data_IF_701146209178
#
_entry.id   IF_701146209178
#
_cell.length_a   1.000
_cell.length_b   1.000
_cell.length_c   1.000
_cell.angle_alpha   90.00
_cell.angle_beta   90.00
_cell.angle_gamma   90.00
#
_symmetry.space_group_name_H-M   'P 1'
#
loop_
_entity.id
_entity.type
_entity.pdbx_description
1 polymer ?
#
# COMPACT_ATOMS: atom_id res chain seq x y z
N UNK A 1 -9.36 8.72 -23.72
CA UNK A 1 -8.24 8.78 -22.71
C UNK A 1 -7.00 8.66 -22.55
N UNK A 2 -6.12 9.47 -22.34
CA UNK A 2 -4.58 9.10 -22.09
C UNK A 2 -4.09 8.21 -20.76
N UNK A 3 -3.80 7.36 -21.16
CA UNK A 3 -3.72 6.39 -20.35
C UNK A 3 -2.26 7.40 -19.50
N UNK A 4 -2.06 7.93 -18.32
CA UNK A 4 -1.06 8.64 -17.80
C UNK A 4 -0.53 7.33 -17.03
N UNK A 5 0.83 7.10 -17.47
CA UNK A 5 1.46 6.20 -17.20
C UNK A 5 1.95 6.25 -15.86
N UNK A 6 2.03 6.26 -15.11
CA UNK A 6 2.58 6.13 -13.23
C UNK A 6 4.31 6.65 -13.85
N UNK A 7 4.77 7.57 -13.47
CA UNK A 7 6.57 7.50 -14.09
C UNK A 7 7.35 6.37 -12.83
N UNK A 8 8.53 5.88 -12.67
CA UNK A 8 8.78 5.22 -12.59
C UNK A 8 9.61 6.05 -11.26
N UNK A 9 9.81 5.34 -9.81
CA UNK A 9 10.32 6.65 -8.78
C UNK A 9 11.02 5.05 -7.66
N UNK A 10 11.90 5.44 -7.56
CA UNK A 10 12.75 4.34 -6.81
C UNK A 10 13.25 5.41 -5.54
N UNK A 11 12.78 4.89 -4.21
CA UNK A 11 13.42 5.72 -3.61
C UNK A 11 12.96 5.07 -1.88
N UNK A 12 13.17 5.73 -1.06
CA UNK A 12 13.13 4.81 0.32
C UNK A 12 12.22 5.96 1.57
N UNK A 13 10.95 5.08 2.01
CA UNK A 13 10.26 6.52 3.17
C UNK A 13 9.93 6.02 4.30
N UNK A 14 8.88 6.88 5.00
CA UNK A 14 8.45 6.29 5.80
C UNK A 14 6.77 6.99 5.69
N UNK A 15 5.83 6.57 6.90
CA UNK A 15 4.27 6.95 6.72
C UNK A 15 5.04 8.47 7.80
N UNK A 16 4.41 9.54 7.11
CA UNK A 16 4.17 10.92 7.79
C UNK A 16 3.30 10.96 9.27
N UNK A 17 3.71 11.06 10.21
CA UNK A 17 2.76 10.05 11.48
C UNK A 17 2.74 11.18 12.23
N UNK A 18 1.81 11.71 13.21
CA UNK A 18 1.78 12.79 13.87
C UNK A 18 2.96 13.29 14.88
N UNK A 19 3.80 12.55 15.92
CA UNK A 19 4.81 11.96 16.58
C UNK A 19 6.17 13.02 15.59
N UNK A 20 5.93 12.51 14.71
CA UNK A 20 7.60 13.28 13.51
C UNK A 20 7.37 14.22 12.77
N UNK A 21 6.16 14.95 12.95
CA UNK A 21 5.71 16.26 12.08
C UNK A 21 6.55 17.38 12.59
N UNK A 22 7.34 17.39 13.49
CA UNK A 22 8.07 18.53 13.70
C UNK A 22 9.46 17.97 13.29
N UNK A 23 10.30 16.81 13.15
CA UNK A 23 11.05 16.93 12.55
C UNK A 23 11.40 16.89 11.18
N UNK A 24 9.71 16.31 10.58
CA UNK A 24 9.72 16.88 8.70
C UNK A 24 9.80 18.44 8.85
N UNK A 25 8.89 19.28 9.30
CA UNK A 25 8.85 20.70 9.73
C UNK A 25 10.90 21.33 9.37
N UNK A 26 11.11 20.94 10.60
CA UNK A 26 12.60 21.19 10.62
C UNK A 26 13.69 20.45 9.94
N UNK A 27 13.33 19.46 8.62
CA UNK A 27 14.13 18.90 7.94
C UNK A 27 15.12 18.30 8.35
N UNK A 28 14.71 17.42 9.38
CA UNK A 28 15.90 16.70 10.07
C UNK A 28 15.65 14.73 9.57
N UNK A 29 14.72 14.54 8.35
CA UNK A 29 14.29 13.47 8.49
C UNK A 29 14.92 13.38 6.81
N UNK A 30 15.98 12.34 6.89
CA UNK A 30 16.75 12.01 5.90
C UNK A 30 16.20 10.42 4.74
N UNK A 31 15.09 10.49 4.09
CA UNK A 31 13.77 10.33 3.63
C UNK A 31 13.77 10.48 1.86
N UNK A 32 13.57 9.70 1.13
CA UNK A 32 13.68 10.15 -0.47
C UNK A 32 12.12 10.64 -0.69
N UNK A 33 10.83 9.92 -0.09
CA UNK A 33 9.68 10.45 0.34
C UNK A 33 8.76 10.23 1.41
N UNK A 34 7.56 10.50 2.03
CA UNK A 34 6.83 9.98 2.75
C UNK A 34 5.41 9.95 2.19
N UNK A 35 4.81 9.11 3.12
CA UNK A 35 3.07 8.62 2.48
C UNK A 35 2.48 8.91 3.62
N UNK A 36 1.25 9.54 3.37
CA UNK A 36 0.33 10.06 4.62
C UNK A 36 -0.75 9.29 3.99
N UNK A 37 -1.94 8.88 5.65
CA UNK A 37 -2.90 8.33 5.46
C UNK A 37 -3.97 9.43 4.93
N UNK A 38 -4.54 9.31 3.53
CA UNK A 38 -5.56 9.93 3.37
C UNK A 38 -6.28 10.90 3.68
N UNK A 39 -7.01 9.91 4.79
CA UNK A 39 -8.12 10.76 5.46
C UNK A 39 -7.93 11.35 6.54
N UNK A 40 -6.82 10.93 6.62
CA UNK A 40 -6.09 12.35 7.80
C UNK A 40 -5.94 13.89 7.88
N UNK A 41 -5.85 13.37 6.24
CA UNK A 41 -5.62 15.27 5.75
C UNK A 41 -6.80 15.47 4.78
N UNK A 42 -8.27 14.76 4.97
CA UNK A 42 -9.49 14.76 4.24
C UNK A 42 -10.02 15.93 5.33
N UNK A 43 -9.56 17.62 5.23
CA UNK A 43 -9.91 17.59 6.38
C UNK A 43 -10.50 19.18 5.95
N UNK A 44 -10.77 20.28 6.70
CA UNK A 44 -11.23 21.72 5.68
C UNK A 44 -10.24 22.41 6.55
N UNK A 45 -9.12 22.10 7.08
CA UNK A 45 -8.22 23.62 7.45
C UNK A 45 -7.15 22.78 8.65
N UNK A 46 -6.48 23.23 8.77
CA UNK A 46 -5.91 23.60 10.39
C UNK A 46 -4.59 22.85 10.57
N UNK A 47 -3.68 21.87 11.74
CA UNK A 47 -2.29 21.44 11.32
C UNK A 47 -2.11 20.32 10.63
N UNK A 48 -3.13 19.43 10.22
CA UNK A 48 -2.74 18.57 9.56
C UNK A 48 -2.49 19.26 7.96
N UNK A 49 -3.17 19.85 7.33
CA UNK A 49 -2.67 20.16 6.11
C UNK A 49 -2.08 21.67 6.05
N UNK A 50 -1.42 22.07 7.12
CA UNK A 50 -0.56 23.44 7.53
C UNK A 50 1.14 22.00 7.29
N UNK A 51 1.00 20.88 8.01
CA UNK A 51 1.94 20.17 7.96
C UNK A 51 2.32 19.51 6.16
N UNK A 52 1.09 18.90 5.71
CA UNK A 52 0.97 18.57 4.56
C UNK A 52 1.72 19.58 3.38
N UNK A 53 0.76 20.87 3.25
CA UNK A 53 1.69 21.79 2.47
C UNK A 53 3.18 22.06 2.80
N UNK A 54 3.92 22.01 3.87
CA UNK A 54 5.31 22.26 3.99
C UNK A 54 6.05 21.38 3.90
N UNK A 55 5.72 19.82 4.04
CA UNK A 55 6.20 18.68 3.59
C UNK A 55 6.32 18.48 2.12
N UNK A 56 5.41 18.93 1.46
CA UNK A 56 5.36 18.21 0.30
C UNK A 56 6.18 19.42 -0.69
N UNK A 57 6.86 20.34 -0.23
CA UNK A 57 7.21 21.52 -0.23
C UNK A 57 9.09 20.66 -0.55
N UNK A 58 9.62 19.70 0.08
CA UNK A 58 10.40 19.22 0.40
C UNK A 58 10.47 17.90 -0.07
N UNK A 59 9.87 17.38 0.32
CA UNK A 59 9.21 15.42 -0.09
C UNK A 59 8.43 15.16 -0.85
N UNK A 60 8.62 14.29 -2.39
CA UNK A 60 7.48 14.05 -2.49
C UNK A 60 6.25 12.96 -1.77
N UNK A 61 4.78 13.34 -1.95
CA UNK A 61 4.33 12.21 -0.79
C UNK A 61 3.77 11.34 -2.09
N UNK A 62 3.19 10.35 -0.85
CA UNK A 62 2.37 9.05 -1.52
C UNK A 62 1.21 9.16 -0.83
N UNK A 63 -0.14 9.27 -1.23
CA UNK A 63 -1.37 9.26 -0.50
C UNK A 63 -1.89 7.46 -1.29
N UNK A 64 -1.61 7.41 0.51
CA UNK A 64 -2.45 5.84 1.00
C UNK A 64 -3.76 6.00 1.72
N UNK A 65 -5.24 5.39 1.13
CA UNK A 65 -5.80 4.98 1.83
C UNK A 65 -6.60 4.48 2.08
N UNK A 66 -7.40 4.04 3.55
CA UNK A 66 -7.82 2.93 4.34
C UNK A 66 -9.54 2.58 4.13
N UNK A 67 -9.82 3.69 2.82
CA UNK A 67 -11.33 3.52 3.34
C UNK A 67 -12.24 3.76 1.64
N UNK A 68 -11.43 3.64 0.78
CA UNK A 68 -12.12 3.62 -0.65
C UNK A 68 -12.96 2.80 -0.81
N UNK A 69 -12.61 1.45 -0.08
CA UNK A 69 -13.33 0.43 0.29
C UNK A 69 -13.80 -0.33 -1.27
N UNK A 70 -12.79 -0.56 -2.67
CA UNK A 70 -13.18 -1.41 -3.52
C UNK A 70 -13.36 -1.97 -3.86
N UNK A 71 -13.91 -2.92 -2.85
CA UNK A 71 -14.27 -4.53 -3.14
C UNK A 71 -15.77 -4.29 -2.92
N UNK A 72 -16.43 -2.90 -2.13
CA UNK A 72 -17.60 -3.08 -2.09
C UNK A 72 -19.04 -3.00 -3.04
N UNK A 73 -19.92 -4.17 -2.84
CA UNK A 73 -20.79 -4.33 -3.75
C UNK A 73 -21.99 -3.49 -4.21
N UNK A 74 -21.92 -2.07 -3.29
CA UNK A 74 -23.09 -0.98 -3.59
C UNK A 74 -22.39 0.01 -4.27
N UNK A 75 -20.87 0.18 -4.79
CA UNK A 75 -20.07 0.95 -5.70
C UNK A 75 -19.26 1.69 -4.45
N UNK A 76 -18.84 2.64 -5.70
CA UNK A 76 -18.02 3.66 -4.26
C UNK A 76 -18.44 4.82 -3.93
N UNK A 77 -18.15 5.37 -2.80
CA UNK A 77 -18.39 6.74 -1.95
C UNK A 77 -18.31 7.87 -3.20
N UNK A 78 -18.78 8.46 -3.72
CA UNK A 78 -18.77 9.42 -4.61
C UNK A 78 -18.18 10.52 -3.91
N UNK A 79 -18.43 11.33 -2.41
CA UNK A 79 -18.44 12.11 -1.90
C UNK A 79 -16.83 11.95 -1.17
N UNK A 80 -16.57 10.61 -0.97
CA UNK A 80 -14.92 10.04 -0.80
C UNK A 80 -14.50 10.58 -2.22
N UNK A 81 -14.79 9.94 -2.88
CA UNK A 81 -13.62 9.86 -3.97
C UNK A 81 -13.37 11.54 -4.28
N UNK A 82 -14.45 12.46 -4.59
CA UNK A 82 -14.33 13.82 -4.22
C UNK A 82 -13.24 14.59 -3.64
N UNK A 83 -13.43 13.88 -2.06
CA UNK A 83 -12.60 14.55 -1.02
C UNK A 83 -11.41 14.37 -1.41
N UNK A 84 -10.68 12.84 -2.15
CA UNK A 84 -9.57 12.30 -2.14
C UNK A 84 -9.04 13.07 -3.43
N UNK A 85 -9.94 13.11 -4.19
CA UNK A 85 -9.34 13.96 -5.74
C UNK A 85 -9.25 15.08 -5.25
N UNK A 86 -10.05 16.26 -4.15
CA UNK A 86 -9.07 17.24 -3.82
C UNK A 86 -8.10 17.82 -3.13
N UNK A 87 -7.75 16.76 -2.38
CA UNK A 87 -6.62 16.11 -1.28
C UNK A 87 -5.79 15.81 -2.84
N UNK A 88 -5.70 14.79 -3.20
CA UNK A 88 -4.72 14.87 -4.47
C UNK A 88 -4.04 15.77 -5.18
N UNK A 89 -5.39 16.63 -5.85
CA UNK A 89 -4.61 18.07 -6.88
C UNK A 89 -3.81 18.95 -5.59
N UNK A 90 -4.47 19.04 -4.36
CA UNK A 90 -3.24 19.68 -3.29
C UNK A 90 -1.68 19.49 -3.14
N UNK A 91 -2.31 18.00 -2.91
CA UNK A 91 -0.68 17.08 -2.20
C UNK A 91 0.11 16.98 -3.40
N UNK A 92 -0.50 17.27 -4.80
CA UNK A 92 0.10 16.52 -6.18
C UNK A 92 0.69 15.22 -5.91
N UNK A 93 0.99 14.27 -5.30
CA UNK A 93 1.27 12.85 -4.32
C UNK A 93 1.91 12.08 -6.18
N UNK A 94 2.98 11.58 -5.66
CA UNK A 94 3.15 10.30 -6.86
C UNK A 94 2.26 9.68 -7.05
N UNK A 95 1.66 8.90 -6.39
CA UNK A 95 0.12 8.15 -6.70
C UNK A 95 -0.62 7.90 -5.77
N UNK A 96 -1.79 7.51 -5.86
CA UNK A 96 -2.96 7.03 -4.84
C UNK A 96 -3.11 5.87 -4.79
N UNK A 97 -2.83 5.43 -3.62
CA UNK A 97 -3.00 4.03 -3.60
C UNK A 97 -4.10 3.63 -2.60
N UNK A 98 -4.64 2.52 -2.37
CA UNK A 98 -5.96 1.77 -1.44
C UNK A 98 -5.82 0.65 -1.30
N UNK A 99 -6.21 -0.18 -0.65
CA UNK A 99 -6.47 -1.83 0.04
C UNK A 99 -7.39 -2.54 -1.25
N UNK A 100 -6.98 -3.58 -1.45
CA UNK A 100 -8.17 -4.48 -1.72
C UNK A 100 -8.76 -4.92 -1.10
N UNK A 101 -9.84 -4.55 -0.73
CA UNK A 101 -10.55 -5.03 0.41
C UNK A 101 -11.85 -4.22 -0.11
N UNK A 102 -13.12 -4.64 1.13
CA UNK A 102 -14.09 -3.58 1.71
C UNK A 102 -14.44 -3.50 2.78
N UNK A 103 -14.74 -2.27 3.63
CA UNK A 103 -14.91 -1.49 4.84
C UNK A 103 -16.14 -1.43 5.51
N UNK A 104 -17.02 -1.13 4.25
CA UNK A 104 -18.70 -1.42 4.28
C UNK A 104 -19.69 -1.54 2.99
N UNK A 105 -20.63 -1.83 3.66
CA UNK A 105 -22.25 -2.12 2.54
C UNK A 105 -23.04 -1.10 3.01
N UNK A 106 -24.30 -1.24 2.45
CA UNK A 106 -25.48 -0.69 2.94
C UNK A 106 -25.58 0.71 3.63
N UNK A 107 -24.51 2.01 4.18
CA UNK A 107 -24.19 2.50 4.99
C UNK A 107 -23.77 1.77 6.13
N UNK A 108 -23.55 0.66 6.51
CA UNK A 108 -22.84 0.00 7.61
C UNK A 108 -21.57 0.48 7.05
N UNK A 109 -20.63 0.70 8.20
CA UNK A 109 -18.70 0.49 8.14
C UNK A 109 -18.21 -0.15 9.26
N UNK A 110 -17.50 -1.34 8.84
CA UNK A 110 -16.85 -2.14 9.67
C UNK A 110 -15.74 -1.49 10.24
N UNK A 111 -15.03 -0.50 10.04
CA UNK A 111 -13.89 -0.13 10.73
C UNK A 111 -12.85 -0.49 10.15
N UNK A 112 -12.39 -1.74 9.91
CA UNK A 112 -11.78 -2.86 9.08
C UNK A 112 -11.57 -3.38 7.86
N UNK A 113 -10.60 -3.83 7.40
CA UNK A 113 -10.17 -4.07 5.86
C UNK A 113 -10.92 -5.71 5.24
N UNK A 114 -11.57 -5.49 5.29
CA UNK A 114 -12.67 -6.99 4.62
C UNK A 114 -12.14 -7.56 3.69
N UNK A 115 -11.91 -8.86 3.75
CA UNK A 115 -11.21 -9.73 2.43
C UNK A 115 -12.50 -9.85 1.37
N UNK A 116 -11.89 -10.32 0.37
CA UNK A 116 -12.78 -10.77 -1.05
C UNK A 116 -12.91 -11.93 -1.30
N UNK A 117 -14.13 -12.15 -1.70
CA UNK A 117 -14.03 -13.97 -2.56
C UNK A 117 -13.46 -13.50 -3.80
N UNK A 118 -12.80 -14.32 -4.23
CA UNK A 118 -11.69 -13.94 -5.43
C UNK A 118 -12.66 -15.23 -6.11
N UNK A 119 -13.77 -14.49 -7.10
CA UNK A 119 -14.55 -14.97 -8.12
C UNK A 119 -14.52 -14.13 -9.06
N UNK A 120 -14.88 -14.39 -10.29
CA UNK A 120 -15.00 -14.05 -11.61
C UNK A 120 -16.16 -12.79 -11.44
N UNK A 121 -17.07 -12.93 -10.82
CA UNK A 121 -18.35 -12.09 -10.36
C UNK A 121 -17.56 -10.48 -9.72
N UNK A 122 -16.75 -10.96 -8.55
CA UNK A 122 -16.26 -9.75 -7.53
C UNK A 122 -14.64 -9.55 -8.63
N UNK A 123 -14.14 -9.94 -9.66
CA UNK A 123 -13.19 -9.53 -10.48
C UNK A 123 -14.10 -8.38 -11.28
N UNK A 124 -14.86 -9.11 -11.94
CA UNK A 124 -16.06 -7.82 -12.42
C UNK A 124 -16.48 -6.49 -11.53
N UNK A 125 -16.84 -7.14 -10.81
CA UNK A 125 -17.48 -5.90 -9.72
C UNK A 125 -16.30 -5.05 -9.19
N UNK A 126 -15.14 -5.16 -9.22
CA UNK A 126 -13.76 -4.51 -8.56
C UNK A 126 -13.14 -3.88 -9.51
N UNK A 127 -13.36 -4.79 -10.90
CA UNK A 127 -12.43 -3.72 -11.77
C UNK A 127 -13.73 -2.30 -12.12
N UNK A 128 -15.01 -2.54 -12.27
CA UNK A 128 -15.78 -1.55 -12.75
C UNK A 128 -15.64 -0.10 -11.44
N UNK A 129 -15.18 -0.47 -10.11
CA UNK A 129 -15.06 0.12 -8.85
C UNK A 129 -13.55 0.33 -9.05
N UNK A 130 -12.23 -0.22 -9.88
CA UNK A 130 -10.65 0.59 -9.48
C UNK A 130 -11.53 1.33 -11.14
N UNK A 131 -12.04 1.02 -12.13
CA UNK A 131 -12.13 2.10 -13.27
C UNK A 131 -12.78 3.63 -13.01
N UNK A 132 -14.01 3.56 -12.73
CA UNK A 132 -14.59 4.63 -11.91
C UNK A 132 -13.82 5.53 -10.86
N UNK A 133 -13.12 4.97 -9.91
CA UNK A 133 -12.03 5.50 -8.98
C UNK A 133 -10.90 6.19 -9.58
N UNK A 134 -10.56 5.40 -10.86
CA UNK A 134 -9.52 6.41 -11.70
C UNK A 134 -10.00 7.25 -12.56
N UNK A 135 -11.16 7.29 -12.99
CA UNK A 135 -11.91 8.24 -14.27
C UNK A 135 -12.43 9.49 -13.28
N UNK A 136 -12.80 9.56 -11.70
CA UNK A 136 -12.77 10.56 -11.30
C UNK A 136 -11.35 10.75 -10.53
N UNK A 137 -10.85 9.81 -9.85
CA UNK A 137 -8.72 10.58 -9.31
C UNK A 137 -8.49 11.79 -10.71
N UNK A 138 -8.56 11.21 -11.84
CA UNK A 138 -7.86 11.27 -13.28
C UNK A 138 -6.49 10.75 -13.28
N UNK A 139 -6.45 9.83 -12.48
CA UNK A 139 -4.94 9.16 -12.41
C UNK A 139 -5.02 7.62 -12.44
N UNK A 140 -3.88 6.53 -12.57
CA UNK A 140 -4.11 5.00 -12.36
C UNK A 140 -4.53 5.28 -10.75
N UNK A 141 -5.03 4.31 -10.01
CA UNK A 141 -4.87 3.92 -9.28
C UNK A 141 -3.61 2.45 -8.59
N UNK A 142 -2.99 2.86 -7.06
CA UNK A 142 -2.27 1.86 -6.96
C UNK A 142 -2.60 0.69 -6.07
N UNK A 143 -2.82 -0.36 -5.97
CA UNK A 143 -4.10 -1.39 -5.47
C UNK A 143 -3.18 -2.03 -4.36
N UNK A 144 -3.08 -2.04 -3.04
CA UNK A 144 -2.18 -2.84 -2.28
C UNK A 144 -3.00 -4.02 -2.16
N UNK A 145 -2.30 -5.46 -2.00
CA UNK A 145 -2.60 -6.76 -1.37
C UNK A 145 -2.85 -6.80 0.03
N UNK A 146 -4.00 -6.95 1.07
CA UNK A 146 -4.82 -6.85 2.60
C UNK A 146 -4.05 -8.19 2.82
N UNK A 147 -3.74 -8.32 3.67
CA UNK A 147 -3.34 -9.16 4.94
C UNK A 147 -4.89 -10.13 4.94
N UNK A 148 -4.72 -11.88 5.08
CA UNK A 148 -6.13 -12.20 4.94
C UNK A 148 -6.07 -13.32 6.38
N UNK A 149 -7.06 -13.67 6.91
CA UNK A 149 -7.04 -14.21 7.68
C UNK A 149 -8.33 -15.60 7.83
N UNK A 150 -9.22 -15.58 6.29
CA UNK A 150 -10.31 -16.60 6.08
C UNK A 150 -10.12 -16.83 4.35
N UNK A 151 -10.25 -17.29 4.20
CA UNK A 151 -10.48 -18.00 2.65
C UNK A 151 -12.17 -18.39 2.62
N UNK A 152 -12.59 -18.29 1.28
CA UNK A 152 -13.93 -18.43 0.92
C UNK A 152 -14.13 -19.68 0.28
N UNK A 153 -15.05 -20.42 0.42
CA UNK A 153 -15.69 -22.05 -0.08
C UNK A 153 -15.49 -21.80 -1.91
N UNK A 154 -16.31 -20.34 -2.14
CA UNK A 154 -16.45 -20.34 -3.36
C UNK A 154 -15.32 -19.63 -4.10
N UNK A 155 -14.04 -19.65 -3.08
CA UNK A 155 -13.04 -18.70 -4.28
C UNK A 155 -12.77 -19.56 -5.85
N UNK A 156 -12.20 -19.06 -6.91
CA UNK A 156 -12.10 -19.93 -8.17
C UNK A 156 -10.50 -19.49 -8.70
N UNK A 157 -9.40 -19.17 -7.84
CA UNK A 157 -8.86 -18.48 -7.98
C UNK A 157 -7.82 -18.20 -7.61
N UNK A 158 -6.39 -18.12 -6.86
CA UNK A 158 -5.63 -17.51 -5.38
C UNK A 158 -5.38 -15.67 -5.77
N UNK A 159 -5.17 -15.51 -4.68
CA UNK A 159 -5.45 -14.10 -5.04
C UNK A 159 -4.65 -13.50 -5.53
N UNK A 160 -3.02 -13.56 -5.82
CA UNK A 160 -2.24 -13.26 -7.05
C UNK A 160 -2.35 -13.27 -8.30
N UNK A 161 -3.58 -14.62 -8.60
CA UNK A 161 -3.87 -14.23 -9.99
C UNK A 161 -5.33 -13.63 -10.28
N UNK A 162 -5.99 -13.17 -9.09
CA UNK A 162 -7.09 -12.15 -8.84
C UNK A 162 -6.54 -10.53 -9.44
N UNK A 163 -5.28 -10.57 -8.94
CA UNK A 163 -4.59 -9.04 -8.65
C UNK A 163 -4.22 -8.64 -10.06
N UNK A 164 -3.54 -9.69 -10.77
CA UNK A 164 -3.16 -10.05 -11.63
C UNK A 164 -4.06 -9.68 -13.09
N UNK A 165 -5.46 -10.08 -12.68
CA UNK A 165 -6.41 -10.19 -13.65
C UNK A 165 -6.90 -8.42 -13.69
N UNK A 166 -7.00 -7.90 -12.16
CA UNK A 166 -7.50 -6.90 -12.45
C UNK A 166 -6.37 -5.73 -12.54
N UNK A 167 -5.04 -5.60 -12.70
CA UNK A 167 -3.94 -4.89 -13.48
C UNK A 167 -4.25 -5.20 -15.33
N UNK A 168 -4.94 -6.11 -15.67
CA UNK A 168 -4.99 -6.88 -16.97
C UNK A 168 -6.03 -6.03 -17.22
N UNK A 169 -7.02 -5.79 -16.39
CA UNK A 169 -8.52 -5.21 -17.29
C UNK A 169 -8.97 -3.64 -16.67
N UNK A 170 -7.61 -3.24 -15.81
CA UNK A 170 -7.83 -1.73 -15.42
C UNK A 170 -6.76 -0.81 -15.46
N UNK A 171 -5.52 -1.45 -15.84
CA UNK A 171 -4.31 -0.71 -15.89
C UNK A 171 -3.95 -0.26 -14.23
N UNK A 172 -4.74 -0.50 -13.70
CA UNK A 172 -4.09 0.15 -11.98
C UNK A 172 -2.37 -0.49 -12.05
N UNK A 173 -1.82 -0.32 -10.74
CA UNK A 173 -0.80 -0.20 -10.31
C UNK A 173 -0.50 -1.16 -9.14
N UNK A 174 0.55 -1.60 -8.70
CA UNK A 174 0.51 -2.30 -7.23
C UNK A 174 1.41 -1.69 -6.36
N UNK A 175 1.08 -1.27 -5.04
CA UNK A 175 1.85 -1.45 -3.84
C UNK A 175 1.76 -2.92 -3.38
N UNK A 176 2.68 -3.35 -3.16
CA UNK A 176 3.13 -4.55 -2.59
C UNK A 176 3.58 -4.58 -1.08
N UNK A 177 2.95 -5.07 -0.65
CA UNK A 177 3.05 -5.23 1.12
C UNK A 177 3.40 -6.42 1.53
N UNK A 178 4.80 -6.58 1.51
CA UNK A 178 5.54 -7.64 1.45
C UNK A 178 5.09 -8.68 3.11
N UNK A 179 4.60 -8.11 4.03
CA UNK A 179 4.51 -8.29 5.51
C UNK A 179 3.06 -9.02 4.93
N UNK A 180 2.33 -8.76 4.61
CA UNK A 180 1.11 -9.03 4.31
C UNK A 180 1.20 -10.45 3.52
N UNK A 181 1.85 -10.20 2.38
CA UNK A 181 2.14 -12.19 2.03
C UNK A 181 2.29 -12.86 3.07
N UNK A 182 3.70 -12.72 4.01
CA UNK A 182 3.98 -13.53 4.55
C UNK A 182 3.17 -13.81 5.82
N UNK A 183 2.10 -12.76 6.12
CA UNK A 183 0.93 -13.08 6.81
C UNK A 183 0.22 -14.07 6.64
N UNK A 184 -0.34 -14.05 5.00
CA UNK A 184 -0.94 -14.65 4.52
C UNK A 184 -0.43 -16.14 4.18
N UNK A 185 0.33 -16.16 4.04
CA UNK A 185 1.23 -17.39 3.56
C UNK A 185 1.45 -18.18 4.73
N UNK A 186 1.83 -17.49 5.82
CA UNK A 186 2.08 -18.23 6.67
C UNK A 186 0.19 -18.87 7.39
N UNK A 187 -0.93 -17.51 7.61
CA UNK A 187 -1.78 -17.84 8.31
C UNK A 187 -2.77 -19.17 7.10
N UNK A 188 -2.34 -19.25 5.86
CA UNK A 188 -3.33 -20.38 4.77
C UNK A 188 -1.95 -21.57 4.63
N UNK A 189 -1.06 -21.48 4.57
CA UNK A 189 -0.51 -22.45 4.26
C UNK A 189 0.26 -22.76 3.07
N UNK A 190 0.33 -21.52 2.55
CA UNK A 190 0.84 -21.41 1.15
C UNK A 190 2.38 -21.16 0.64
N UNK A 191 3.11 -20.86 -0.30
CA UNK A 191 4.64 -20.67 -0.02
C UNK A 191 4.69 -19.17 -0.80
N UNK A 192 5.23 -18.54 -0.34
CA UNK A 192 4.55 -16.79 -0.32
C UNK A 192 5.81 -16.86 -1.96
N UNK A 193 6.65 -17.62 -2.33
CA UNK A 193 7.43 -17.08 -3.82
C UNK A 193 6.38 -17.77 -4.70
N UNK A 194 4.77 -18.26 -4.44
CA UNK A 194 3.83 -18.48 -5.37
C UNK A 194 3.27 -17.34 -5.70
N UNK A 195 2.98 -16.63 -4.27
CA UNK A 195 2.69 -15.13 -4.48
C UNK A 195 3.12 -13.80 -5.73
N UNK A 196 4.63 -14.09 -5.18
CA UNK A 196 5.74 -13.27 -6.09
C UNK A 196 5.95 -13.89 -7.82
N UNK A 197 5.72 -15.30 -7.48
CA UNK A 197 5.68 -15.63 -9.14
C UNK A 197 4.34 -14.88 -9.80
N UNK A 198 3.13 -15.45 -9.44
CA UNK A 198 1.92 -14.88 -9.79
C UNK A 198 1.25 -13.53 -9.87
N UNK A 199 2.30 -12.27 -9.36
CA UNK A 199 1.66 -10.92 -9.15
C UNK A 199 2.44 -10.34 -10.57
N UNK A 200 1.71 -9.72 -11.49
CA UNK A 200 2.78 -8.55 -12.44
C UNK A 200 3.84 -7.85 -11.75
N UNK A 201 4.78 -8.28 -11.40
CA UNK A 201 5.88 -7.45 -10.77
C UNK A 201 6.20 -5.71 -11.60
N UNK A 202 6.01 -6.23 -12.58
CA UNK A 202 6.16 -4.69 -14.12
C UNK A 202 4.98 -3.48 -12.74
N UNK A 203 3.92 -4.36 -12.83
CA UNK A 203 2.98 -3.11 -12.24
C UNK A 203 3.07 -2.76 -10.56
N UNK A 204 4.22 -3.00 -10.10
CA UNK A 204 4.95 -2.82 -8.79
C UNK A 204 5.75 -1.53 -8.73
N UNK A 205 4.62 -0.71 -8.21
CA UNK A 205 5.19 1.24 -7.69
C UNK A 205 5.52 1.17 -6.34
N UNK A 206 4.85 0.54 -5.60
CA UNK A 206 5.73 0.82 -3.84
C UNK A 206 5.82 -0.92 -3.35
N UNK A 207 6.37 -0.77 -2.13
CA UNK A 207 6.73 -2.21 -1.58
C UNK A 207 6.47 -1.54 -0.11
N UNK A 208 5.30 -1.87 0.59
CA UNK A 208 5.17 -1.67 2.14
C UNK A 208 6.30 -2.83 3.06
N UNK A 209 6.87 -2.57 3.77
CA UNK A 209 7.37 -3.30 4.72
C UNK A 209 7.33 -3.07 6.46
N UNK A 210 6.64 -4.09 6.98
CA UNK A 210 5.82 -3.77 8.34
C UNK A 210 6.40 -4.72 9.15
N UNK A 211 5.80 -5.02 10.29
CA UNK A 211 6.15 -6.23 11.26
C UNK A 211 4.58 -6.45 11.82
N UNK A 212 4.63 -7.82 12.02
CA UNK A 212 3.20 -8.19 12.51
C UNK A 212 3.26 -8.66 14.16
N UNK A 213 2.50 -8.90 14.67
CA UNK A 213 2.21 -9.93 16.33
C UNK A 213 1.63 -11.38 15.67
N UNK A 214 2.23 -12.17 16.87
CA UNK A 214 1.97 -13.11 17.26
C UNK A 214 0.30 -13.16 17.78
N UNK A 215 -0.52 -13.89 17.30
CA UNK A 215 -1.81 -14.33 17.40
C UNK A 215 -2.08 -15.60 18.71
N UNK A 216 -2.88 -15.85 18.83
CA UNK A 216 -3.18 -17.37 19.80
C UNK A 216 -2.98 -18.45 18.28
N UNK A 217 -3.64 -18.45 17.21
CA UNK A 217 -3.66 -19.58 16.11
C UNK A 217 -3.14 -19.15 15.03
N UNK A 218 -3.13 -17.72 14.55
CA UNK A 218 -2.43 -17.25 13.21
C UNK A 218 -1.49 -15.85 13.80
N UNK A 219 -1.30 -15.21 12.82
CA UNK A 219 -0.50 -13.98 12.55
C UNK A 219 -1.21 -12.98 12.09
N UNK A 220 -1.52 -11.55 12.97
CA UNK A 220 -2.18 -11.06 12.83
C UNK A 220 -0.82 -9.37 12.39
N UNK A 221 -1.53 -8.93 11.56
CA UNK A 221 -1.21 -7.65 10.42
C UNK A 221 -1.04 -6.76 11.33
N UNK A 222 -0.16 -5.77 12.18
CA UNK A 222 -0.56 -5.25 13.28
C UNK A 222 0.18 -4.11 13.21
N UNK A 223 1.25 -3.72 11.98
CA UNK A 223 2.44 -2.75 11.97
C UNK A 223 2.56 -1.78 12.53
N UNK A 224 2.88 -2.58 14.34
CA UNK A 224 3.34 -2.06 15.88
C UNK A 224 4.60 -2.82 15.86
N UNK A 225 5.51 -3.42 14.92
CA UNK A 225 7.00 -3.97 15.30
C UNK A 225 7.97 -3.62 14.14
N UNK A 226 9.17 -3.71 14.52
CA UNK A 226 9.93 -4.19 13.90
C UNK A 226 10.19 -4.88 12.80
N UNK A 227 10.02 -4.44 11.75
CA UNK A 227 10.04 -5.50 10.19
C UNK A 227 10.99 -6.79 10.74
N UNK A 228 10.81 -8.18 11.21
CA UNK A 228 11.07 -9.29 11.53
C UNK A 228 11.82 -10.21 10.01
N UNK A 229 13.02 -10.80 10.37
CA UNK A 229 14.13 -11.68 9.24
C UNK A 229 13.32 -11.76 8.16
N UNK A 230 11.97 -12.71 8.70
CA UNK A 230 11.79 -13.26 7.07
C UNK A 230 10.95 -12.97 6.28
N UNK A 231 10.63 -11.32 6.89
CA UNK A 231 9.95 -10.62 6.24
C UNK A 231 10.70 -9.86 5.05
N UNK A 232 12.14 -9.39 5.80
CA UNK A 232 13.51 -8.94 5.37
C UNK A 232 13.81 -10.02 4.10
N UNK A 233 14.10 -11.22 4.09
CA UNK A 233 14.50 -12.10 3.43
C UNK A 233 13.60 -11.98 1.97
N UNK A 234 12.34 -11.88 2.13
CA UNK A 234 11.37 -12.20 1.06
C UNK A 234 11.40 -10.96 0.23
N UNK A 235 11.27 -9.68 1.43
CA UNK A 235 11.47 -8.19 0.62
C UNK A 235 12.70 -8.20 -0.48
N UNK A 236 14.48 -8.72 -0.17
CA UNK A 236 15.04 -8.92 -1.60
C UNK A 236 14.77 -10.30 -2.44
N UNK A 237 14.31 -11.09 -1.96
CA UNK A 237 13.47 -11.95 -3.22
C UNK A 237 12.66 -11.33 -4.00
N UNK A 238 11.88 -9.82 -3.70
CA UNK A 238 10.93 -9.25 -4.27
C UNK A 238 11.76 -8.14 -5.06
N UNK A 239 13.13 -7.54 -4.18
CA UNK A 239 13.54 -6.14 -5.05
C UNK A 239 14.56 -6.87 -5.72
N UNK A 240 15.31 -7.78 -5.70
CA UNK A 240 15.82 -8.32 -6.69
C UNK A 240 15.03 -8.78 -8.14
N UNK A 241 13.98 -8.93 -8.20
CA UNK A 241 12.91 -8.75 -9.73
C UNK A 241 12.37 -7.86 -9.98
N UNK A 242 11.50 -6.92 -9.04
CA UNK A 242 10.72 -5.55 -9.62
C UNK A 242 12.26 -4.37 -9.60
N UNK A 243 13.19 -4.64 -9.93
CA UNK A 243 14.23 -3.33 -9.85
C UNK A 243 13.93 -2.46 -8.98
N UNK A 244 14.42 -0.68 -9.50
CA UNK A 244 14.29 0.24 -8.60
C UNK A 244 13.09 0.97 -8.46
N UNK A 245 12.17 0.23 -7.58
CA UNK A 245 11.04 0.55 -7.25
C UNK A 245 10.96 0.92 -5.37
N UNK A 246 9.86 2.04 -5.27
CA UNK A 246 10.24 2.59 -4.19
C UNK A 246 9.58 1.69 -2.94
N UNK A 247 10.41 1.81 -1.75
CA UNK A 247 10.13 1.33 -0.77
C UNK A 247 9.81 1.85 0.57
N UNK A 248 8.74 1.50 2.02
CA UNK A 248 8.90 2.20 2.78
C UNK A 248 8.81 1.20 3.78
N UNK A 249 9.10 1.76 5.30
CA UNK A 249 8.72 0.93 6.28
C UNK A 249 7.55 1.49 6.75
N UNK A 250 6.33 0.90 7.15
CA UNK A 250 5.62 1.38 7.60
C UNK A 250 5.46 0.95 9.63
N UNK A 251 4.47 2.03 10.07
CA UNK A 251 4.25 1.73 11.28
C UNK A 251 2.93 2.85 11.97
N UNK A 252 1.73 2.18 12.01
CA UNK A 252 0.11 2.24 12.39
C UNK A 252 -0.06 2.30 13.76
N UNK A 253 0.83 1.52 15.04
CA UNK A 253 0.83 2.15 16.34
C UNK A 253 1.98 1.77 16.63
N UNK A 254 2.18 2.13 18.16
CA UNK A 254 3.56 1.83 18.98
C UNK A 254 4.59 2.70 18.35
N UNK A 255 3.91 3.82 17.44
CA UNK A 255 5.21 5.16 16.83
C UNK A 255 6.12 5.17 17.28
N UNK A 256 7.32 4.35 17.09
CA UNK A 256 9.06 4.86 17.38
C UNK A 256 9.26 5.82 17.22
N UNK A 257 10.41 6.21 18.12
CA UNK A 257 11.26 7.52 17.47
C UNK A 257 11.83 7.43 16.15
N UNK A 258 11.73 8.60 15.55
CA UNK A 258 12.07 8.63 13.87
C UNK A 258 13.36 7.68 13.68
N UNK A 259 14.67 8.42 14.67
CA UNK A 259 15.59 7.50 14.20
C UNK A 259 15.91 5.85 14.32
N UNK A 260 14.97 5.13 15.08
CA UNK A 260 14.60 3.97 14.93
C UNK A 260 13.91 3.12 13.53
N UNK A 261 12.91 4.49 13.06
CA UNK A 261 12.27 3.96 11.76
C UNK A 261 13.48 4.38 10.60
N UNK A 262 14.04 5.28 10.69
CA UNK A 262 15.05 5.68 9.76
C UNK A 262 16.32 4.49 10.18
N UNK A 263 16.95 3.82 10.77
CA UNK A 263 17.58 2.94 11.07
C UNK A 263 16.78 1.44 10.21
N UNK A 264 15.75 1.17 10.07
CA UNK A 264 15.06 0.26 9.90
C UNK A 264 15.25 0.63 8.45
N UNK A 265 15.08 1.84 7.66
CA UNK A 265 14.95 2.01 6.79
C UNK A 265 16.38 1.91 5.63
N UNK A 266 17.47 2.53 6.43
CA UNK A 266 18.44 2.01 6.17
C UNK A 266 18.74 0.83 5.95
N UNK A 267 18.15 -0.22 6.35
CA UNK A 267 18.25 -2.19 6.50
C UNK A 267 17.47 -2.04 5.36
N UNK A 268 16.00 -1.52 5.08
CA UNK A 268 15.62 -1.83 3.16
C UNK A 268 16.69 -1.27 2.26
N UNK A 269 17.78 -0.17 2.30
CA UNK A 269 18.19 0.39 1.20
C UNK A 269 19.27 -0.78 0.67
N UNK A 270 20.24 -1.09 2.12
CA UNK A 270 21.25 -1.92 1.95
C UNK A 270 20.98 -3.79 1.01
N UNK A 271 19.53 -3.79 1.54
CA UNK A 271 19.67 -5.42 0.97
C UNK A 271 18.30 -5.30 -0.02
N UNK A 272 18.08 -3.80 -0.61
CA UNK A 272 17.58 -4.06 -1.93
C UNK A 272 19.39 -3.66 -2.76
N UNK A 273 20.13 -2.69 -2.29
CA UNK A 273 20.91 -2.60 -3.28
C UNK A 273 21.82 -3.89 -3.35
N UNK A 274 22.17 -4.65 -2.41
CA UNK A 274 22.64 -6.23 -1.88
C UNK A 274 21.63 -6.94 -3.33
N UNK A 275 20.58 -7.13 -2.98
CA UNK A 275 19.76 -7.37 -4.10
C UNK A 275 19.95 -7.35 -5.21
N UNK A 276 20.15 -6.10 -6.27
CA UNK A 276 20.34 -5.98 -7.11
C UNK A 276 21.76 -6.13 -7.85
N UNK A 277 22.48 -5.55 -6.70
CA UNK A 277 23.80 -6.35 -7.41
C UNK A 277 24.22 -7.87 -7.76
N UNK A 278 23.03 -8.55 -7.03
CA UNK A 278 23.19 -10.08 -6.81
C UNK A 278 23.09 -10.90 -8.48
N UNK A 279 21.52 -9.91 -8.85
CA UNK A 279 20.54 -10.12 -10.03
C UNK A 279 21.86 -10.10 -10.94
N UNK A 280 22.48 -9.07 -11.06
CA UNK A 280 23.32 -8.41 -12.21
C UNK A 280 24.73 -9.15 -12.32
N UNK A 281 25.01 -9.96 -11.23
CA UNK A 281 26.16 -10.66 -11.92
C UNK A 281 25.91 -12.35 -12.64
#
# INVERSE_FOLDING_TARGET
MASTILPAFGGFGIGLRPPHYQAFLDQAALVDFVEVISENFMVRGGRPLYVLDAVRERYPVALHGVSMSIGSADGLKLDYLRRLKALADRARPLWVSDHLCWTGVEGFNSHDLLPLPYTEEALGLVSANILTAQDILERPLVLENPSSYLTFADDEMPEWAFISELCRRTGCYLLLDVNNIYVSATNHGFDPADYIDGVPLDRVRQIHLAGHSQGKDLLIDTHDRAVPDPVWDLYEAVAARVGPVAAMVERDDDIPPLEDLLAELEIARRRSCAAHQAYAA
#
